data_IF_828913081150
#
_entry.id   IF_828913081150
#
_cell.length_a   1.000
_cell.length_b   1.000
_cell.length_c   1.000
_cell.angle_alpha   90.00
_cell.angle_beta   90.00
_cell.angle_gamma   90.00
#
_symmetry.space_group_name_H-M   'P 1'
#
loop_
_entity.id
_entity.type
_entity.pdbx_description
1 polymer ?
#
# COMPACT_ATOMS: atom_id res chain seq x y z
N UNK A 1 -18.91 -4.60 -22.08
CA UNK A 1 -17.42 -4.49 -20.73
C UNK A 1 -18.14 -6.00 -19.76
N UNK A 2 -18.02 -7.22 -19.78
CA UNK A 2 -19.07 -8.52 -19.54
C UNK A 2 -18.27 -8.24 -17.91
N UNK A 3 -18.92 -8.05 -16.88
CA UNK A 3 -18.69 -8.62 -15.59
C UNK A 3 -19.33 -9.79 -15.28
N UNK A 4 -18.32 -10.63 -15.60
CA UNK A 4 -18.90 -12.29 -15.08
C UNK A 4 -17.11 -12.88 -15.04
N UNK A 5 -16.91 -13.03 -13.55
CA UNK A 5 -16.38 -13.94 -13.50
C UNK A 5 -16.94 -14.21 -11.68
N UNK A 6 -17.19 -15.14 -10.92
CA UNK A 6 -17.30 -14.97 -9.53
C UNK A 6 -16.07 -15.77 -9.03
N UNK A 7 -14.92 -16.32 -9.44
CA UNK A 7 -14.04 -16.32 -8.83
C UNK A 7 -12.67 -15.74 -8.93
N UNK A 8 -11.75 -15.73 -7.62
CA UNK A 8 -11.10 -15.08 -7.07
C UNK A 8 -9.99 -15.32 -8.00
N UNK A 9 -9.07 -14.05 -8.55
CA UNK A 9 -8.19 -14.12 -9.66
C UNK A 9 -6.85 -14.99 -9.28
N UNK A 10 -6.76 -15.59 -10.57
CA UNK A 10 -4.94 -16.45 -10.40
C UNK A 10 -3.86 -15.54 -10.67
N UNK A 11 -4.55 -14.63 -11.86
CA UNK A 11 -3.03 -13.69 -11.97
C UNK A 11 -3.89 -12.01 -12.31
N UNK A 12 -3.77 -11.20 -11.82
CA UNK A 12 -4.01 -9.89 -12.17
C UNK A 12 -3.97 -9.00 -13.24
N UNK A 13 -5.21 -8.25 -13.70
CA UNK A 13 -4.58 -7.52 -15.25
C UNK A 13 -3.67 -6.72 -15.19
N UNK A 14 -2.77 -6.27 -16.25
CA UNK A 14 -1.93 -5.57 -15.98
C UNK A 14 -2.14 -3.79 -15.58
N UNK A 15 -3.66 -3.71 -16.43
CA UNK A 15 -4.26 -2.16 -16.32
C UNK A 15 -4.77 -2.17 -14.27
N UNK A 16 -5.21 -3.02 -13.60
CA UNK A 16 -5.17 -2.85 -12.13
C UNK A 16 -3.58 -2.83 -11.25
N UNK A 17 -2.57 -3.63 -11.85
CA UNK A 17 -1.50 -3.73 -11.36
C UNK A 17 -0.67 -1.97 -11.95
N UNK A 18 -1.13 -1.29 -12.80
CA UNK A 18 -0.93 0.45 -13.21
C UNK A 18 -1.46 0.81 -12.23
N UNK A 19 -2.75 1.27 -11.95
CA UNK A 19 -3.49 1.72 -11.39
C UNK A 19 -2.70 1.64 -10.24
N UNK A 20 -3.00 0.70 -9.79
CA UNK A 20 -2.28 0.70 -7.98
C UNK A 20 -1.17 1.06 -7.81
N UNK A 21 0.12 0.80 -8.90
CA UNK A 21 1.05 1.48 -8.10
C UNK A 21 1.14 2.89 -8.83
N UNK A 22 0.29 3.20 -9.55
CA UNK A 22 0.20 5.21 -10.37
C UNK A 22 -0.07 5.49 -8.90
N UNK A 23 -0.81 5.38 -7.95
CA UNK A 23 -1.48 5.86 -6.82
C UNK A 23 -0.47 5.90 -5.66
N UNK A 24 0.16 4.86 -5.63
CA UNK A 24 1.44 4.86 -4.69
C UNK A 24 1.81 5.89 -4.90
N UNK A 25 3.09 5.94 -6.18
CA UNK A 25 3.98 6.72 -6.67
C UNK A 25 3.75 8.23 -6.61
N UNK A 26 2.38 8.53 -7.20
CA UNK A 26 1.54 9.70 -6.60
C UNK A 26 2.00 9.98 -5.24
N UNK A 27 1.35 9.31 -4.32
CA UNK A 27 1.58 9.05 -2.88
C UNK A 27 2.56 9.66 -2.48
N UNK A 28 4.39 8.77 -3.31
CA UNK A 28 5.01 8.53 -2.72
C UNK A 28 5.95 10.34 -3.61
N UNK A 29 5.59 10.62 -4.57
CA UNK A 29 5.95 11.89 -5.30
C UNK A 29 5.17 13.46 -4.57
N UNK A 30 4.04 12.84 -4.20
CA UNK A 30 3.25 14.66 -3.91
C UNK A 30 4.26 14.55 -2.16
N UNK A 31 4.22 13.40 -1.53
CA UNK A 31 4.88 13.74 0.07
C UNK A 31 6.14 14.39 0.01
N UNK A 32 7.23 13.80 -1.35
CA UNK A 32 8.58 14.08 -1.58
C UNK A 32 8.16 15.57 -2.12
N UNK A 33 7.43 16.13 -2.80
CA UNK A 33 7.66 17.71 -2.99
C UNK A 33 7.18 18.58 -1.64
N UNK A 34 6.71 17.60 -0.77
CA UNK A 34 5.86 18.78 0.23
C UNK A 34 7.43 18.65 1.38
N UNK A 35 8.20 17.54 1.36
CA UNK A 35 9.46 17.30 1.83
C UNK A 35 10.23 18.10 1.65
N UNK A 36 9.91 18.30 0.54
CA UNK A 36 11.41 19.11 -0.16
C UNK A 36 11.33 20.40 0.23
N UNK A 37 10.27 21.01 0.64
CA UNK A 37 10.36 22.36 1.25
C UNK A 37 11.14 22.77 2.59
N UNK A 38 11.49 21.55 3.42
CA UNK A 38 12.46 21.24 4.06
C UNK A 38 14.06 21.08 3.98
N UNK A 39 14.17 20.78 2.72
CA UNK A 39 15.42 20.23 2.21
C UNK A 39 15.31 19.10 1.74
N UNK A 40 16.65 18.88 1.23
CA UNK A 40 16.50 17.39 0.49
C UNK A 40 17.11 16.20 1.47
N UNK A 41 17.57 16.45 2.75
CA UNK A 41 18.01 15.61 3.69
C UNK A 41 16.48 14.73 3.93
N UNK A 42 15.24 15.49 3.80
CA UNK A 42 14.44 14.91 4.61
C UNK A 42 13.51 13.98 3.37
N UNK A 43 13.74 14.67 2.20
CA UNK A 43 12.98 13.91 0.92
C UNK A 43 14.38 12.70 0.67
N UNK A 44 15.16 12.39 0.64
CA UNK A 44 16.20 11.27 1.02
C UNK A 44 16.36 10.66 2.30
N UNK A 45 15.41 11.07 3.30
CA UNK A 45 15.55 10.41 4.92
C UNK A 45 13.90 9.56 4.29
N UNK A 46 12.89 10.21 3.81
CA UNK A 46 11.38 9.82 3.30
C UNK A 46 11.38 8.30 2.12
N UNK A 47 12.28 8.58 1.04
CA UNK A 47 12.55 7.71 0.06
C UNK A 47 13.07 6.57 0.64
N UNK A 48 14.44 6.41 1.57
CA UNK A 48 15.16 5.06 2.32
C UNK A 48 13.75 5.04 3.30
N UNK A 49 12.66 5.92 3.63
CA UNK A 49 11.85 4.87 4.90
C UNK A 49 10.94 4.20 4.16
N UNK A 50 10.80 4.78 2.81
CA UNK A 50 9.40 3.98 1.97
C UNK A 50 10.22 2.73 1.30
N UNK A 51 11.16 2.60 1.10
CA UNK A 51 12.18 1.42 0.25
C UNK A 51 12.04 0.32 1.43
N UNK A 52 12.60 1.22 2.66
CA UNK A 52 12.73 0.01 4.04
C UNK A 52 11.40 -0.78 4.46
N UNK A 53 10.20 0.26 4.15
CA UNK A 53 8.50 -0.47 4.23
C UNK A 53 8.46 -1.39 2.87
N UNK A 54 8.98 -0.89 2.17
CA UNK A 54 8.41 -2.24 0.39
C UNK A 54 9.24 -3.49 0.74
N UNK A 55 10.64 -2.96 1.26
CA UNK A 55 11.39 -4.59 1.49
C UNK A 55 10.88 -5.28 2.34
N UNK A 56 10.31 -4.61 3.64
CA UNK A 56 9.64 -5.44 5.11
C UNK A 56 8.39 -6.32 4.24
N UNK A 57 7.77 -5.48 3.55
CA UNK A 57 6.51 -6.24 2.95
C UNK A 57 7.03 -6.93 2.02
N UNK A 58 7.63 -7.01 0.96
CA UNK A 58 7.94 -8.12 0.19
C UNK A 58 8.62 -9.46 1.14
N UNK A 59 9.66 -9.12 1.89
CA UNK A 59 10.21 -10.14 3.01
C UNK A 59 9.62 -10.74 3.65
N UNK A 60 8.36 -10.00 4.17
CA UNK A 60 7.61 -10.93 5.47
C UNK A 60 6.04 -11.25 4.74
N UNK A 61 5.78 -10.34 3.91
CA UNK A 61 4.29 -10.98 3.12
C UNK A 61 4.20 -11.67 2.23
N UNK A 62 4.89 -11.26 1.43
CA UNK A 62 5.14 -11.71 -0.34
C UNK A 62 5.64 -12.81 -0.58
N UNK A 63 6.54 -13.21 0.29
CA UNK A 63 7.04 -14.53 0.64
C UNK A 63 6.48 -15.55 0.46
N UNK A 64 5.36 -15.65 1.62
CA UNK A 64 4.26 -16.21 2.12
C UNK A 64 3.20 -16.46 0.91
N UNK A 65 3.13 -15.40 0.61
CA UNK A 65 1.62 -15.02 0.05
C UNK A 65 1.33 -16.01 -1.16
N UNK A 66 0.30 -16.57 -1.94
CA UNK A 66 -0.50 -17.54 -3.00
C UNK A 66 0.26 -16.95 -4.27
N UNK A 67 0.52 -15.06 -4.23
CA UNK A 67 0.87 -14.66 -5.14
C UNK A 67 2.37 -14.47 -5.71
N UNK A 68 3.50 -15.29 -4.66
CA UNK A 68 4.65 -15.70 -4.49
C UNK A 68 5.01 -15.76 -6.62
N UNK A 69 5.57 -15.04 -7.22
CA UNK A 69 6.08 -15.28 -8.29
C UNK A 69 5.16 -15.31 -9.49
N UNK A 70 3.90 -14.93 -9.37
CA UNK A 70 2.67 -14.46 -10.02
C UNK A 70 2.62 -12.87 -9.83
N UNK A 71 1.42 -12.16 -10.49
CA UNK A 71 0.71 -11.41 -10.80
C UNK A 71 0.00 -10.74 -9.49
N UNK A 72 0.33 -10.37 -8.55
CA UNK A 72 -0.75 -9.65 -7.69
C UNK A 72 -0.77 -8.43 -7.96
N UNK A 73 -2.24 -7.60 -7.54
CA UNK A 73 -2.88 -6.12 -7.57
C UNK A 73 -1.51 -5.20 -7.72
N UNK A 74 -0.69 -5.58 -7.02
CA UNK A 74 0.51 -4.29 -6.71
C UNK A 74 1.88 -4.83 -7.51
N UNK A 75 1.64 -6.11 -7.75
CA UNK A 75 3.20 -6.17 -8.67
C UNK A 75 4.41 -6.65 -7.97
N UNK A 76 4.17 -6.65 -6.57
CA UNK A 76 4.96 -7.34 -5.72
C UNK A 76 5.23 -8.37 -5.64
N UNK A 77 4.46 -9.56 -6.01
CA UNK A 77 4.42 -11.07 -6.04
C UNK A 77 5.90 -11.55 -7.43
N UNK A 78 5.72 -10.95 -7.90
CA UNK A 78 6.82 -11.38 -9.31
C UNK A 78 8.06 -10.48 -8.72
N UNK A 79 8.23 -9.41 -8.08
CA UNK A 79 9.56 -8.84 -7.48
C UNK A 79 9.89 -9.18 -6.68
N UNK A 80 9.18 -9.85 -5.90
CA UNK A 80 9.59 -10.78 -4.17
C UNK A 80 10.21 -11.71 -4.65
N UNK A 81 10.27 -12.40 -5.74
CA UNK A 81 11.07 -13.78 -6.24
C UNK A 81 12.19 -13.46 -6.69
N UNK A 82 12.04 -12.09 -7.16
CA UNK A 82 13.49 -11.59 -7.45
C UNK A 82 14.96 -11.61 -6.16
N UNK A 83 14.21 -11.31 -5.48
CA UNK A 83 15.35 -10.49 -4.28
C UNK A 83 14.90 -11.54 -2.98
N UNK A 84 14.02 -12.38 -3.09
CA UNK A 84 13.77 -13.21 -1.67
C UNK A 84 13.13 -14.55 -1.94
N UNK A 85 13.68 -15.76 -1.60
CA UNK A 85 13.35 -16.70 -1.66
C UNK A 85 11.93 -17.48 -1.21
N UNK A 86 11.58 -18.33 -1.89
CA UNK A 86 9.63 -18.60 -1.33
C UNK A 86 9.96 -19.20 0.18
N UNK A 87 8.91 -18.54 0.85
CA UNK A 87 8.72 -19.26 2.20
C UNK A 87 7.17 -19.83 2.35
N UNK A 88 7.08 -20.40 3.49
CA UNK A 88 5.68 -21.22 3.46
C UNK A 88 4.21 -20.46 3.49
N UNK A 89 3.43 -21.09 2.54
CA UNK A 89 2.15 -20.22 2.39
C UNK A 89 1.13 -20.85 3.93
N UNK A 90 1.70 -21.86 4.65
CA UNK A 90 0.88 -21.96 5.39
C UNK A 90 1.31 -21.29 6.70
N UNK A 91 2.45 -20.26 6.65
CA UNK A 91 2.42 -19.51 7.77
C UNK A 91 2.16 -17.95 7.04
N UNK A 92 1.64 -17.46 6.04
CA UNK A 92 0.44 -16.69 6.32
C UNK A 92 -0.82 -16.80 6.45
N UNK A 93 -1.29 -17.86 6.90
CA UNK A 93 -2.99 -17.61 7.55
C UNK A 93 -2.52 -17.37 8.75
N UNK A 94 -2.04 -18.20 9.60
CA UNK A 94 -1.15 -18.33 10.98
C UNK A 94 -0.61 -17.01 11.48
N UNK A 95 -0.59 -15.91 10.29
CA UNK A 95 0.00 -14.43 10.73
C UNK A 95 -1.13 -14.05 12.00
N UNK A 96 -0.88 -13.55 12.98
CA UNK A 96 -1.51 -12.49 13.63
C UNK A 96 -1.00 -11.54 12.64
N UNK A 97 -2.06 -10.31 12.24
CA UNK A 97 -2.05 -8.91 12.14
C UNK A 97 -2.35 -7.92 13.22
N UNK A 98 -1.23 -7.43 13.70
CA UNK A 98 -1.85 -5.91 14.33
C UNK A 98 -1.76 -4.64 13.94
N UNK A 99 -2.38 -3.95 14.48
CA UNK A 99 -2.49 -2.70 13.96
C UNK A 99 -1.11 -1.92 14.28
N UNK A 100 0.30 -2.41 14.61
CA UNK A 100 1.35 -2.24 14.64
C UNK A 100 2.23 -1.98 13.39
N UNK A 101 1.61 -3.35 13.01
CA UNK A 101 2.14 -3.99 11.54
C UNK A 101 1.53 -3.22 10.10
N UNK A 102 0.06 -2.44 10.46
CA UNK A 102 -0.18 -1.56 9.77
C UNK A 102 0.38 0.28 9.80
N UNK A 103 0.30 0.52 11.21
CA UNK A 103 0.53 1.45 11.30
C UNK A 103 1.76 2.33 10.61
N UNK A 104 3.03 1.46 10.33
CA UNK A 104 4.15 1.96 9.16
C UNK A 104 3.92 2.95 7.76
N UNK A 105 3.02 1.98 7.66
CA UNK A 105 2.08 1.76 5.84
C UNK A 105 1.65 3.54 5.74
N UNK A 106 0.36 3.60 6.66
CA UNK A 106 -0.04 4.77 7.05
C UNK A 106 1.02 6.01 7.26
N UNK A 107 1.99 5.80 8.17
CA UNK A 107 3.23 7.23 8.20
C UNK A 107 3.77 7.38 6.68
N UNK A 108 3.69 7.23 6.04
CA UNK A 108 4.23 7.52 4.47
C UNK A 108 3.44 8.67 4.04
N UNK A 109 1.91 8.70 4.18
CA UNK A 109 0.91 9.80 4.07
C UNK A 109 0.52 10.73 4.85
N UNK A 110 0.55 10.11 6.13
CA UNK A 110 0.53 11.19 7.37
C UNK A 110 1.82 11.82 7.43
N UNK A 111 2.88 11.54 7.19
CA UNK A 111 4.39 12.46 7.81
C UNK A 111 3.92 14.18 6.83
N UNK A 112 4.20 13.81 5.66
CA UNK A 112 4.05 14.44 4.71
C UNK A 112 2.65 15.80 4.78
N UNK A 113 1.82 15.19 4.91
CA UNK A 113 0.73 15.63 5.49
C UNK A 113 0.92 16.71 6.74
N UNK A 114 1.26 16.09 8.22
CA UNK A 114 1.45 16.80 8.74
C UNK A 114 2.86 17.96 8.47
N UNK A 115 3.41 17.43 7.82
CA UNK A 115 4.79 18.72 7.19
C UNK A 115 3.98 19.87 6.69
N UNK A 116 2.94 19.58 5.56
CA UNK A 116 2.42 20.02 4.92
C UNK A 116 1.56 21.02 5.52
N UNK A 117 1.10 20.79 6.62
CA UNK A 117 0.48 21.48 7.76
C UNK A 117 0.54 22.46 9.00
N UNK A 118 2.60 21.86 8.95
CA UNK A 118 3.09 22.84 9.29
C UNK A 118 3.64 24.38 8.71
N UNK A 119 3.96 23.79 7.46
CA UNK A 119 4.60 24.76 6.30
C UNK A 119 3.11 26.27 6.26
N UNK A 120 1.87 25.49 6.01
CA UNK A 120 0.45 26.37 6.06
C UNK A 120 0.47 27.27 7.01
N UNK A 121 0.79 26.37 8.50
CA UNK A 121 0.34 27.56 9.53
C UNK A 121 1.66 28.68 9.34
N UNK A 122 2.71 28.36 9.18
CA UNK A 122 3.51 29.08 9.47
C UNK A 122 3.88 30.18 8.05
N UNK A 123 3.46 29.99 6.81
CA UNK A 123 3.23 30.53 5.44
C UNK A 123 2.34 29.91 4.69
N UNK A 124 0.87 30.58 4.43
CA UNK A 124 -0.24 29.73 3.68
C UNK A 124 0.09 30.00 2.22
N UNK A 125 -0.23 29.31 1.20
CA UNK A 125 0.65 28.76 -0.12
C UNK A 125 -0.32 27.83 -0.62
N UNK A 126 -0.82 28.63 -1.81
CA UNK A 126 -1.81 27.36 -2.30
C UNK A 126 -1.46 26.34 -3.09
N UNK A 127 -0.17 26.08 -3.49
CA UNK A 127 0.51 25.30 -4.00
C UNK A 127 0.66 24.33 -3.05
N UNK A 128 1.03 24.36 -1.75
CA UNK A 128 1.20 23.32 -0.34
C UNK A 128 -0.25 23.13 -0.26
N UNK A 129 -0.98 23.63 0.32
CA UNK A 129 -2.52 23.66 0.46
C UNK A 129 -3.43 22.76 -0.65
N UNK A 130 -3.46 22.84 -1.98
CA UNK A 130 -3.34 21.78 -2.81
C UNK A 130 -3.02 20.24 -2.85
N UNK A 131 -1.81 20.69 -2.54
CA UNK A 131 -1.26 18.87 -2.17
C UNK A 131 -1.43 18.22 -1.26
N UNK A 132 -1.63 19.19 -0.25
CA UNK A 132 -1.85 18.44 1.40
C UNK A 132 -3.09 17.82 1.03
N UNK A 133 -4.25 18.81 0.38
CA UNK A 133 -5.45 17.74 -0.12
C UNK A 133 -5.59 17.08 -0.71
N UNK A 134 -4.60 16.75 -2.35
CA UNK A 134 -4.63 15.87 -2.89
C UNK A 134 -4.09 14.62 -2.33
N UNK A 135 -3.02 14.61 -1.43
CA UNK A 135 -2.37 13.60 -0.87
C UNK A 135 -3.70 12.93 0.52
N UNK A 136 -4.09 13.71 1.36
CA UNK A 136 -4.66 13.47 2.02
C UNK A 136 -6.49 12.16 0.94
N UNK A 137 -7.27 12.79 0.17
CA UNK A 137 -7.91 11.87 -0.83
C UNK A 137 -7.16 10.79 -1.38
N UNK A 138 -5.76 11.19 -1.69
CA UNK A 138 -5.43 10.02 -1.79
C UNK A 138 -4.64 8.77 -1.33
N UNK A 139 -4.58 9.27 -0.19
CA UNK A 139 -3.91 8.25 0.77
C UNK A 139 -5.16 7.93 1.77
N UNK A 140 -6.52 8.44 2.07
CA UNK A 140 -7.35 7.38 2.34
C UNK A 140 -8.23 6.96 0.90
N UNK A 141 -8.87 7.72 0.55
CA UNK A 141 -9.64 7.17 -0.24
C UNK A 141 -9.19 6.30 -1.53
N UNK A 142 -8.10 7.10 -2.21
CA UNK A 142 -7.14 6.35 -3.54
C UNK A 142 -6.70 4.42 -2.81
N UNK A 143 -6.38 4.71 -1.35
CA UNK A 143 -6.11 3.84 -0.89
C UNK A 143 -7.02 2.71 -0.84
N UNK A 144 -8.57 2.95 0.40
CA UNK A 144 -9.41 2.76 -0.05
C UNK A 144 -10.54 2.41 -1.24
N UNK A 145 -10.58 2.56 -2.30
CA UNK A 145 -10.95 2.00 -3.48
C UNK A 145 -9.76 1.49 -4.13
N UNK A 146 -8.67 1.35 -4.32
CA UNK A 146 -7.57 0.86 -4.65
C UNK A 146 -7.01 -0.81 -3.75
N UNK A 147 -7.29 -0.89 -2.68
CA UNK A 147 -7.61 -1.97 -1.98
C UNK A 147 -8.61 -2.52 -1.75
N UNK A 148 -9.45 -1.71 -0.91
CA UNK A 148 -11.07 -2.37 -0.77
C UNK A 148 -11.69 -3.36 -2.42
N UNK A 149 -11.67 -2.21 -3.63
CA UNK A 149 -12.80 -2.53 -4.77
C UNK A 149 -11.57 -3.77 -5.76
N UNK A 150 -10.43 -2.89 -6.11
CA UNK A 150 -9.73 -3.45 -7.25
C UNK A 150 -8.75 -4.74 -6.65
N UNK A 151 -7.91 -4.65 -5.69
CA UNK A 151 -7.21 -5.17 -4.85
C UNK A 151 -7.64 -6.54 -4.16
N UNK A 152 -8.38 -6.00 -3.10
CA UNK A 152 -8.64 -6.91 -1.77
C UNK A 152 -10.36 -7.76 -2.38
N UNK A 153 -10.77 -7.36 -3.22
CA UNK A 153 -12.34 -8.21 -3.22
C UNK A 153 -12.14 -9.28 -4.12
N UNK A 154 -11.38 -9.47 -4.96
CA UNK A 154 -11.14 -10.80 -6.20
C UNK A 154 -9.89 -11.19 -5.64
N UNK A 155 -9.52 -11.48 -4.74
CA UNK A 155 -7.94 -11.51 -4.09
C UNK A 155 -7.98 -13.18 -3.93
N UNK A 156 -7.49 -14.05 -4.28
CA UNK A 156 -7.40 -15.78 -4.00
C UNK A 156 -6.69 -15.83 -2.57
N UNK A 157 -5.53 -15.03 -2.30
CA UNK A 157 -4.97 -15.22 -1.15
C UNK A 157 -6.22 -14.56 -0.27
N UNK A 158 -7.64 -14.03 -0.06
CA UNK A 158 -8.54 -13.60 0.64
C UNK A 158 -9.13 -14.86 1.01
N UNK A 159 -9.31 -15.68 -0.06
CA UNK A 159 -10.78 -17.07 0.23
C UNK A 159 -9.59 -17.90 0.76
N UNK A 160 -8.56 -17.95 0.92
CA UNK A 160 -7.58 -19.23 1.77
C UNK A 160 -6.95 -19.08 3.32
N UNK A 161 -7.36 -17.61 3.69
CA UNK A 161 -7.09 -17.03 4.54
C UNK A 161 -5.97 -15.53 4.55
N UNK A 162 -6.61 -14.66 4.91
CA UNK A 162 -5.42 -13.27 4.61
C UNK A 162 -5.52 -12.63 6.21
N UNK A 163 -4.37 -12.41 6.92
CA UNK A 163 -4.81 -11.76 7.76
C UNK A 163 -5.15 -10.50 8.07
N UNK A 164 -4.56 -9.98 6.90
CA UNK A 164 -5.55 -8.05 6.62
C UNK A 164 -6.60 -8.27 6.56
N UNK A 165 -7.40 -8.99 6.15
CA UNK A 165 -8.99 -9.53 5.53
C UNK A 165 -9.71 -9.83 6.91
N UNK A 166 -9.27 -10.49 8.06
CA UNK A 166 -9.35 -10.90 9.29
C UNK A 166 -9.73 -9.09 9.96
N UNK A 167 -8.48 -8.81 10.20
CA UNK A 167 -9.08 -7.13 11.23
C UNK A 167 -9.75 -6.54 10.56
N UNK A 168 -10.55 -6.63 9.45
CA UNK A 168 -11.63 -5.93 8.56
C UNK A 168 -13.10 -6.42 8.76
N UNK A 169 -12.93 -8.03 8.34
CA UNK A 169 -14.09 -8.62 8.59
C UNK A 169 -14.49 -8.86 10.54
N UNK A 170 -14.41 -8.00 11.13
CA UNK A 170 -14.51 -8.65 12.41
C UNK A 170 -16.04 -8.52 13.03
N UNK A 171 -16.78 -8.74 11.53
CA UNK A 171 -18.49 -9.24 11.70
C UNK A 171 -19.02 -10.50 11.59
N UNK A 172 -17.89 -11.64 12.16
CA UNK A 172 -18.44 -12.88 11.95
C UNK A 172 -18.02 -13.65 13.09
N UNK A 173 -18.08 -13.17 14.11
CA UNK A 173 -17.57 -14.00 15.20
C UNK A 173 -19.20 -13.83 16.22
N UNK A 174 -20.16 -14.50 16.01
CA UNK A 174 -21.27 -14.06 16.88
C UNK A 174 -22.07 -15.21 16.48
#
# INVERSE_FOLDING_TARGET
MTLQETGCRENYPVAIVIVANLVSFLIYGIGACILYSFGLIWVVGYILFILLLEFRVMGWHCVDCYYYGKTCAFGKGQVSRIFFSRGRPERFNQKTMNWKDIVPDFLVFIIPILAGILLLIQEFTWPIFSLVIVLFLLGFLGNALVRGHLACRCCKQREIGCPAAQLFDTKKTT
#
